data_IF_481512850692
#
_entry.id   IF_481512850692
#
_cell.length_a   1.000
_cell.length_b   1.000
_cell.length_c   1.000
_cell.angle_alpha   90.00
_cell.angle_beta   90.00
_cell.angle_gamma   90.00
#
_symmetry.space_group_name_H-M   'P 1'
#
loop_
_entity.id
_entity.type
_entity.pdbx_description
1 polymer ?
#
# COMPACT_ATOMS: atom_id res chain seq x y z
N UNK A 1 -17.26 -5.35 18.41
CA UNK A 1 -17.72 -6.73 17.99
C UNK A 1 -17.55 -5.73 16.63
N UNK A 2 -17.12 -7.53 15.84
CA UNK A 2 -16.84 -7.31 14.53
C UNK A 2 -17.58 -6.14 13.78
N UNK A 3 -18.96 -5.95 13.67
CA UNK A 3 -19.62 -5.45 12.94
C UNK A 3 -19.15 -3.74 12.78
N UNK A 4 -18.39 -3.92 14.10
CA UNK A 4 -17.93 -2.00 14.19
C UNK A 4 -16.96 -1.83 13.02
N UNK A 5 -16.04 -2.47 12.53
CA UNK A 5 -15.22 -2.94 11.58
C UNK A 5 -16.33 -2.13 10.20
N UNK A 6 -17.16 -3.06 9.73
CA UNK A 6 -17.96 -2.21 9.06
C UNK A 6 -18.33 -1.39 8.33
N UNK A 7 -18.84 -0.77 10.26
CA UNK A 7 -19.27 1.04 10.30
C UNK A 7 -18.08 1.77 9.78
N UNK A 8 -17.03 1.54 10.35
CA UNK A 8 -15.48 2.31 9.68
C UNK A 8 -15.69 1.83 8.45
N UNK A 9 -15.29 0.52 7.73
CA UNK A 9 -15.43 0.81 6.75
C UNK A 9 -16.68 1.72 5.76
N UNK A 10 -17.48 1.65 6.42
CA UNK A 10 -18.42 2.23 5.17
C UNK A 10 -18.46 3.82 5.45
N UNK A 11 -18.29 4.50 6.54
CA UNK A 11 -18.21 5.55 7.49
C UNK A 11 -17.00 6.29 7.20
N UNK A 12 -15.52 5.61 6.65
CA UNK A 12 -14.61 6.56 7.00
C UNK A 12 -13.35 5.89 6.50
N UNK A 13 -13.49 5.33 5.81
CA UNK A 13 -12.35 4.77 4.31
C UNK A 13 -13.09 5.56 3.31
N UNK A 14 -11.91 6.34 3.12
CA UNK A 14 -11.86 6.96 1.55
C UNK A 14 -11.13 7.00 0.58
N UNK A 15 -10.81 6.29 -0.60
CA UNK A 15 -9.89 6.47 -1.28
C UNK A 15 -9.84 7.37 -1.90
N UNK A 16 -7.97 7.42 -2.42
CA UNK A 16 -7.37 9.01 -3.06
C UNK A 16 -8.14 9.07 -4.25
N UNK A 17 -8.01 9.99 -4.97
CA UNK A 17 -8.14 10.75 -6.09
C UNK A 17 -7.25 9.88 -7.43
N UNK A 18 -7.77 9.35 -8.12
CA UNK A 18 -6.71 8.89 -9.14
C UNK A 18 -6.80 7.51 -9.09
N UNK A 19 -6.60 6.78 -7.60
CA UNK A 19 -6.18 5.26 -7.35
C UNK A 19 -6.70 4.32 -8.45
N UNK A 20 -7.94 4.40 -8.35
CA UNK A 20 -8.45 3.15 -9.27
C UNK A 20 -8.01 3.63 -10.90
N UNK A 21 -8.25 4.76 -11.45
CA UNK A 21 -7.55 4.82 -12.56
C UNK A 21 -6.49 4.18 -12.87
N UNK A 22 -5.51 4.99 -11.95
CA UNK A 22 -3.83 4.65 -11.83
C UNK A 22 -3.75 2.86 -11.82
N UNK A 23 -4.63 2.06 -11.00
CA UNK A 23 -4.38 0.62 -10.95
C UNK A 23 -4.36 0.06 -12.62
N UNK A 24 -6.20 0.66 -12.76
CA UNK A 24 -6.04 -0.04 -13.70
C UNK A 24 -5.47 0.21 -14.99
N UNK A 25 -4.81 1.41 -15.33
CA UNK A 25 -3.97 1.43 -16.05
C UNK A 25 -2.69 0.54 -16.02
N UNK A 26 -2.02 0.83 -14.88
CA UNK A 26 -0.75 -0.39 -14.84
C UNK A 26 -1.14 -1.71 -14.77
N UNK A 27 -2.40 -2.27 -14.19
CA UNK A 27 -2.77 -3.39 -14.57
C UNK A 27 -2.84 -3.78 -16.05
N UNK A 28 -3.53 -3.12 -17.20
CA UNK A 28 -3.39 -3.33 -18.67
C UNK A 28 -2.08 -3.21 -19.47
N UNK A 29 -0.80 -2.60 -18.55
CA UNK A 29 0.77 -2.48 -18.65
C UNK A 29 0.77 -3.72 -18.21
N UNK A 30 0.15 -4.96 -17.74
CA UNK A 30 1.25 -6.41 -17.12
C UNK A 30 1.67 -5.87 -16.00
N UNK A 31 1.39 -5.07 -14.82
CA UNK A 31 2.20 -4.40 -13.60
C UNK A 31 1.19 -5.34 -12.62
N UNK A 32 2.24 -5.74 -12.12
CA UNK A 32 1.87 -6.46 -10.84
C UNK A 32 2.12 -5.54 -9.57
N UNK A 33 0.52 -5.06 -9.05
CA UNK A 33 0.14 -3.74 -8.19
C UNK A 33 -0.19 -5.08 -6.98
N UNK A 34 0.44 -4.17 -5.44
CA UNK A 34 0.25 -4.66 -4.16
C UNK A 34 -0.09 -3.53 -3.38
N UNK A 35 -0.87 -3.47 -2.22
CA UNK A 35 -1.07 -2.70 -1.16
C UNK A 35 -0.24 -3.52 -0.07
N UNK A 36 0.38 -2.96 0.70
CA UNK A 36 1.18 -3.16 1.75
C UNK A 36 1.05 -2.50 2.87
N UNK A 37 -0.10 -2.46 3.54
CA UNK A 37 -0.86 -1.73 4.98
C UNK A 37 -0.14 -2.34 6.66
N UNK A 38 0.57 -1.30 7.33
CA UNK A 38 0.29 -0.96 8.80
C UNK A 38 -1.05 -1.54 9.27
N UNK A 39 -2.47 -1.23 9.04
CA UNK A 39 -3.21 -1.56 9.52
C UNK A 39 -3.77 -2.78 9.40
N UNK A 40 -4.90 -3.15 9.15
CA UNK A 40 -5.49 -4.46 9.54
C UNK A 40 -6.03 -5.25 7.78
N UNK A 41 -5.78 -6.97 7.49
CA UNK A 41 -6.45 -7.45 6.68
C UNK A 41 -7.68 -7.35 6.37
N UNK A 42 -8.27 -6.75 7.35
CA UNK A 42 -10.38 -6.52 6.67
C UNK A 42 -10.12 -5.65 6.27
N UNK A 43 -9.89 -4.17 6.54
CA UNK A 43 -9.49 -3.53 5.74
C UNK A 43 -8.95 -2.91 3.92
N UNK A 44 -7.59 -3.70 4.10
CA UNK A 44 -7.06 -3.63 2.84
C UNK A 44 -7.35 -4.94 1.98
N UNK A 45 -8.05 -5.88 2.58
CA UNK A 45 -8.53 -6.88 1.52
C UNK A 45 -10.00 -6.46 0.41
N UNK A 46 -10.85 -5.31 1.40
CA UNK A 46 -11.80 -4.54 0.82
C UNK A 46 -11.33 -3.44 -0.03
N UNK A 47 -10.14 -2.78 0.25
CA UNK A 47 -9.44 -1.88 -0.52
C UNK A 47 -8.99 -2.70 -1.74
N UNK A 48 -7.84 -3.86 -1.92
CA UNK A 48 -7.26 -4.79 -2.81
C UNK A 48 -8.59 -5.20 -3.77
N UNK A 49 -9.46 -5.55 -3.41
CA UNK A 49 -10.80 -6.06 -4.36
C UNK A 49 -11.46 -4.67 -4.89
N UNK A 50 -11.88 -3.48 -3.91
CA UNK A 50 -12.41 -2.33 -4.28
C UNK A 50 -11.87 -1.60 -6.13
N UNK A 51 -10.57 -1.33 -5.55
CA UNK A 51 -9.37 -0.91 -6.35
C UNK A 51 -8.88 -1.90 -7.72
N UNK A 52 -8.70 -2.90 -7.28
CA UNK A 52 -8.24 -3.81 -8.55
C UNK A 52 -6.47 -4.03 -8.11
N UNK A 53 -5.99 -4.10 -6.84
CA UNK A 53 -4.52 -4.37 -6.63
C UNK A 53 -5.09 -6.35 -6.74
N UNK A 54 -3.92 -6.73 -7.40
CA UNK A 54 -3.55 -8.34 -7.39
C UNK A 54 -3.34 -9.04 -5.81
N UNK A 55 -2.57 -8.13 -5.08
CA UNK A 55 -2.25 -8.74 -3.54
C UNK A 55 -2.34 -7.67 -2.79
N UNK A 56 -2.59 -8.04 -1.20
CA UNK A 56 -2.48 -7.36 -0.12
C UNK A 56 -1.97 -7.81 1.14
N UNK A 57 -1.02 -6.64 1.92
CA UNK A 57 -0.06 -7.55 3.15
C UNK A 57 -0.81 -6.27 4.11
N UNK A 58 -1.28 -7.05 5.23
CA UNK A 58 -1.31 -6.21 6.67
C UNK A 58 -1.60 -7.27 7.57
N UNK A 59 -1.84 -6.24 8.87
CA UNK A 59 -1.63 -7.32 10.05
C UNK A 59 -3.41 -7.81 9.96
N UNK A 60 -2.91 -9.01 10.80
CA UNK A 60 -3.93 -9.81 11.15
C UNK A 60 -4.69 -9.62 12.59
N UNK A 61 -6.00 -9.07 12.83
CA UNK A 61 -6.57 -9.16 13.68
C UNK A 61 -7.07 -10.26 14.41
N UNK A 62 -6.46 -10.85 15.82
CA UNK A 62 -7.50 -11.83 16.49
C UNK A 62 -8.68 -11.78 16.58
N UNK A 63 -9.65 -12.79 16.39
CA UNK A 63 -11.06 -12.62 16.43
C UNK A 63 -11.28 -13.91 17.36
N UNK A 64 -12.08 -13.78 18.36
CA UNK A 64 -12.50 -15.01 18.94
C UNK A 64 -14.27 -14.55 19.44
N UNK A 65 -14.64 -15.76 19.14
CA UNK A 65 -15.94 -15.49 18.90
C UNK A 65 -16.74 -14.65 18.48
N UNK A 66 -16.76 -13.71 17.60
CA UNK A 66 -17.10 -12.73 16.81
C UNK A 66 -16.73 -11.25 17.26
N UNK A 67 -15.68 -11.32 18.26
CA UNK A 67 -15.42 -10.06 18.96
C UNK A 67 -13.68 -9.89 18.91
N UNK A 68 -13.44 -8.92 18.73
CA UNK A 68 -11.78 -8.80 18.68
C UNK A 68 -11.46 -8.88 19.81
N UNK A 69 -10.05 -9.39 19.64
CA UNK A 69 -9.52 -9.75 21.69
C UNK A 69 -8.67 -8.66 22.19
N UNK A 70 -7.97 -8.04 21.39
CA UNK A 70 -7.67 -6.65 21.37
C UNK A 70 -5.98 -7.11 21.15
N UNK A 71 -5.81 -8.28 20.53
CA UNK A 71 -4.23 -8.69 20.14
C UNK A 71 -4.33 -8.98 18.20
N UNK A 72 -2.72 -8.94 17.47
CA UNK A 72 -2.93 -8.95 16.76
C UNK A 72 -1.76 -10.31 16.08
N UNK A 73 -2.10 -10.85 15.19
CA UNK A 73 -1.70 -11.93 15.41
C UNK A 73 -0.11 -12.11 14.62
N UNK A 74 1.39 -12.50 15.24
CA UNK A 74 2.52 -12.57 14.91
C UNK A 74 2.19 -13.53 13.50
N UNK A 75 2.98 -12.91 12.59
CA UNK A 75 4.63 -11.56 12.63
C UNK A 75 3.66 -9.90 12.42
N UNK A 76 4.13 -9.65 13.31
CA UNK A 76 3.87 -8.19 13.16
C UNK A 76 4.36 -6.89 12.08
N UNK A 77 3.17 -6.67 11.05
CA UNK A 77 3.27 -5.81 9.57
C UNK A 77 4.17 -4.51 10.25
N UNK A 78 5.80 -4.56 11.03
CA UNK A 78 6.11 -2.92 10.84
C UNK A 78 6.59 -2.44 9.84
N UNK A 79 8.09 -2.00 10.46
CA UNK A 79 8.38 -0.40 9.44
C UNK A 79 9.15 -1.30 8.64
N UNK A 80 10.32 -2.61 9.20
CA UNK A 80 11.18 -3.14 8.00
C UNK A 80 10.03 -3.99 7.46
N UNK A 81 9.24 -4.75 7.60
CA UNK A 81 8.11 -5.29 6.92
C UNK A 81 7.88 -5.11 5.43
N UNK A 82 7.61 -4.01 5.39
CA UNK A 82 7.14 -3.12 4.26
C UNK A 82 8.48 -3.31 3.09
N UNK A 83 9.82 -3.30 3.39
CA UNK A 83 11.08 -3.53 2.76
C UNK A 83 11.42 -4.81 2.29
N UNK A 84 11.01 -5.68 3.06
CA UNK A 84 11.20 -7.17 3.61
C UNK A 84 9.85 -7.42 2.04
N UNK A 85 8.98 -7.09 2.49
CA UNK A 85 7.64 -7.69 1.92
C UNK A 85 7.95 -7.20 0.15
N UNK A 86 8.82 -6.28 -0.22
CA UNK A 86 8.92 -5.49 -1.42
C UNK A 86 10.36 -6.38 -2.10
N UNK A 87 11.50 -6.79 -1.29
CA UNK A 87 12.50 -8.09 -1.77
C UNK A 87 11.80 -9.43 -2.23
N UNK A 88 10.80 -9.29 -0.86
CA UNK A 88 10.49 -10.82 -1.23
C UNK A 88 9.64 -10.94 -2.45
N UNK A 89 8.39 -10.08 -3.49
CA UNK A 89 8.04 -9.84 -4.22
C UNK A 89 8.80 -10.04 -5.37
N UNK A 90 9.92 -9.20 -4.92
CA UNK A 90 10.76 -8.92 -6.22
C UNK A 90 11.75 -10.08 -6.53
N UNK A 91 11.75 -11.24 -5.57
CA UNK A 91 12.44 -12.55 -5.92
C UNK A 91 11.23 -13.27 -6.60
N UNK A 92 10.16 -13.45 -6.15
CA UNK A 92 9.22 -14.42 -6.50
C UNK A 92 8.57 -14.20 -7.31
N UNK A 93 8.29 -13.06 -8.15
CA UNK A 93 7.05 -12.66 -8.86
C UNK A 93 7.64 -11.73 -10.30
N UNK A 94 8.80 -10.79 -9.70
CA UNK A 94 8.72 -10.20 -10.80
C UNK A 94 10.74 -9.86 -10.96
N UNK A 95 11.73 -10.92 -11.34
CA UNK A 95 13.25 -10.89 -11.22
C UNK A 95 13.62 -9.94 -12.02
N UNK A 96 13.35 -9.68 -12.83
CA UNK A 96 13.83 -8.77 -14.08
C UNK A 96 13.16 -6.91 -13.78
N UNK A 97 12.05 -6.74 -13.41
CA UNK A 97 11.08 -5.85 -13.10
C UNK A 97 11.54 -4.93 -12.33
N UNK A 98 11.14 -3.38 -12.99
CA UNK A 98 11.09 -2.17 -12.01
C UNK A 98 10.01 -2.07 -11.09
N UNK A 99 10.53 -1.99 -10.09
CA UNK A 99 9.81 -1.62 -8.70
C UNK A 99 9.54 -0.20 -8.13
N UNK A 100 8.17 0.17 -8.40
CA UNK A 100 7.97 1.49 -8.40
C UNK A 100 7.24 1.18 -6.13
N UNK A 101 7.54 2.03 -5.34
CA UNK A 101 6.80 2.41 -4.17
C UNK A 101 6.68 3.81 -4.14
N UNK A 102 5.30 3.84 -3.83
CA UNK A 102 4.53 4.83 -2.88
C UNK A 102 4.23 4.80 -1.69
N UNK A 103 4.36 5.37 -0.98
CA UNK A 103 4.42 6.01 0.77
C UNK A 103 4.23 7.62 0.94
N UNK A 104 3.33 7.60 2.22
CA UNK A 104 3.33 8.97 2.80
C UNK A 104 4.14 8.88 3.86
N UNK A 105 4.68 7.92 4.71
CA UNK A 105 5.08 8.30 6.27
C UNK A 105 6.27 7.74 6.39
N UNK A 106 6.56 8.10 7.46
CA UNK A 106 8.19 7.53 7.85
C UNK A 106 8.35 6.16 7.94
N UNK A 107 7.25 5.25 8.26
CA UNK A 107 7.16 3.99 7.91
C UNK A 107 7.56 3.22 7.05
N UNK A 108 7.57 3.94 5.77
CA UNK A 108 7.92 3.95 4.27
C UNK A 108 9.40 4.31 3.89
N UNK A 109 9.87 4.93 4.19
CA UNK A 109 11.32 5.37 3.84
C UNK A 109 12.00 4.26 3.49
N UNK A 110 11.75 3.03 4.70
CA UNK A 110 13.23 2.03 3.79
C UNK A 110 12.54 1.43 2.79
N UNK A 111 10.87 1.05 2.37
CA UNK A 111 10.72 0.60 1.01
C UNK A 111 11.02 1.54 -0.16
N UNK A 112 10.77 2.80 0.88
CA UNK A 112 11.20 4.05 -0.76
C UNK A 112 12.56 3.95 -1.19
N UNK A 113 13.33 4.08 -0.22
CA UNK A 113 15.08 3.70 -0.84
C UNK A 113 14.81 2.48 -1.37
N UNK A 114 14.52 1.19 -0.83
CA UNK A 114 14.84 0.18 -1.61
C UNK A 114 14.33 0.28 -3.02
N UNK A 115 13.44 0.95 -3.57
CA UNK A 115 12.98 0.51 -5.04
C UNK A 115 13.73 1.11 -6.14
N UNK A 116 13.69 0.89 -7.00
CA UNK A 116 14.28 1.94 -8.23
C UNK A 116 13.73 3.17 -8.24
N UNK A 117 11.97 3.03 -8.02
CA UNK A 117 11.63 4.31 -7.74
C UNK A 117 10.81 4.76 -6.84
N UNK A 118 11.09 5.38 -6.04
CA UNK A 118 10.26 5.95 -4.49
C UNK A 118 9.54 7.04 -4.43
N UNK A 119 8.35 7.35 -4.59
CA UNK A 119 7.68 8.67 -4.54
C UNK A 119 6.63 8.56 -3.32
N UNK A 120 7.43 9.86 -2.84
CA UNK A 120 6.30 10.47 -1.61
C UNK A 120 5.66 10.61 -2.13
N UNK A 121 3.88 10.73 -1.81
CA UNK A 121 2.41 11.17 -2.14
C UNK A 121 1.92 11.80 -0.79
N UNK A 122 1.62 13.32 -1.47
CA UNK A 122 1.56 14.13 -0.42
C UNK A 122 1.88 13.82 1.22
N UNK A 123 2.82 13.33 1.18
CA UNK A 123 3.73 13.11 2.30
C UNK A 123 4.08 14.02 3.40
N UNK A 124 4.31 13.42 4.52
CA UNK A 124 5.29 14.24 5.67
C UNK A 124 6.29 14.92 4.90
N UNK A 125 6.57 16.20 5.85
CA UNK A 125 8.13 16.93 5.27
C UNK A 125 9.44 16.26 5.10
N UNK A 126 9.28 15.47 6.40
CA UNK A 126 10.62 14.21 6.02
C UNK A 126 10.79 13.39 4.77
N UNK A 127 9.59 12.80 4.80
CA UNK A 127 9.17 11.92 3.66
C UNK A 127 10.16 12.24 1.88
N UNK A 128 8.99 13.78 1.99
CA UNK A 128 9.26 14.29 0.75
C UNK A 128 10.60 14.84 0.54
N UNK A 129 11.53 15.05 1.38
CA UNK A 129 12.77 14.89 1.30
C UNK A 129 13.60 13.77 0.96
N UNK A 130 13.11 12.80 1.64
CA UNK A 130 14.23 11.86 1.62
C UNK A 130 13.80 10.80 0.48
N UNK A 131 12.31 11.20 0.08
CA UNK A 131 12.38 10.36 -1.18
C UNK A 131 12.64 10.61 -2.54
N UNK A 132 13.12 10.21 -3.80
CA UNK A 132 13.84 10.46 -4.68
C UNK A 132 12.89 11.21 -5.71
N UNK A 133 11.46 11.21 -5.66
CA UNK A 133 10.23 11.85 -6.64
C UNK A 133 8.86 11.76 -5.82
N UNK A 134 8.14 12.86 -5.67
CA UNK A 134 7.27 13.59 -4.85
C UNK A 134 6.02 13.80 -5.85
N UNK A 135 4.59 13.38 -4.84
CA UNK A 135 3.64 14.29 -5.44
C UNK A 135 3.04 14.61 -4.58
N UNK A 136 3.32 16.25 -4.59
CA UNK A 136 2.43 17.07 -3.73
C UNK A 136 1.07 17.34 -3.87
N UNK A 137 0.38 17.63 -4.93
CA UNK A 137 -0.55 18.63 -4.87
C UNK A 137 -1.55 18.39 -6.72
N UNK A 138 -0.79 17.31 -7.00
CA UNK A 138 -1.98 16.73 -7.72
C UNK A 138 -2.15 14.86 -7.43
N UNK A 139 -3.07 14.06 -8.17
CA UNK A 139 -3.56 12.87 -7.66
C UNK A 139 -2.81 11.91 -8.28
N UNK A 140 -3.15 10.23 -7.83
CA UNK A 140 -2.39 8.94 -7.85
C UNK A 140 -2.00 9.13 -9.37
N UNK A 141 -2.68 9.48 -10.52
CA UNK A 141 -2.60 9.51 -11.88
C UNK A 141 -1.15 10.48 -12.41
N UNK A 142 -0.45 11.09 -11.42
CA UNK A 142 0.86 11.46 -11.75
C UNK A 142 1.95 10.27 -11.68
N UNK A 143 1.30 9.11 -11.06
CA UNK A 143 2.31 8.17 -11.00
C UNK A 143 2.87 7.46 -12.35
N UNK A 144 1.76 7.38 -13.22
CA UNK A 144 1.64 7.17 -14.53
C UNK A 144 2.50 8.24 -15.47
N UNK A 145 2.91 9.14 -15.06
CA UNK A 145 3.81 9.83 -15.96
C UNK A 145 4.81 9.29 -15.58
N UNK A 146 5.79 9.65 -13.90
CA UNK A 146 6.84 8.97 -14.39
C UNK A 146 7.42 7.56 -14.59
N UNK A 147 6.08 6.72 -15.31
CA UNK A 147 6.41 5.62 -15.94
C UNK A 147 6.02 5.76 -17.27
N UNK A 148 5.88 6.76 -17.70
CA UNK A 148 5.69 7.26 -19.24
C UNK A 148 4.75 6.92 -19.93
N UNK A 149 3.27 6.23 -19.14
CA UNK A 149 2.00 6.35 -19.67
C UNK A 149 1.23 7.30 -19.51
#
# INVERSE_FOLDING_TARGET
>A
HIDNLDDIWRNRIAFQEGIHETVSTLKQQDVYCIIVSGGFTYFSEKVAHHVGFHEHRANILEIQNGHLTGEVEEPILGREAKAETLAELTASKVQDGWRVCIGDGANDLAMLAAADLGIAYKAKPLVEQEAPARICHTDHTSTLFFLGL
#
